data_IF_801429752697
#
_entry.id   IF_801429752697
#
_cell.length_a   1.000
_cell.length_b   1.000
_cell.length_c   1.000
_cell.angle_alpha   90.00
_cell.angle_beta   90.00
_cell.angle_gamma   90.00
#
_symmetry.space_group_name_H-M   'P 1'
#
loop_
_entity.id
_entity.type
_entity.pdbx_description
1 polymer ?
#
# COMPACT_ATOMS: atom_id res chain seq x y z
N UNK A 1 -0.71 -11.89 5.32
CA UNK A 1 -0.43 -10.91 4.33
C UNK A 1 0.24 -9.76 5.23
N UNK A 2 2.03 -9.73 4.88
CA UNK A 2 2.43 -8.16 5.86
C UNK A 2 2.64 -7.65 4.50
N UNK A 3 2.17 -6.28 4.67
CA UNK A 3 2.24 -4.99 3.63
C UNK A 3 3.46 -4.17 4.13
N UNK A 4 4.56 -3.49 3.92
CA UNK A 4 5.42 -2.64 4.39
C UNK A 4 4.66 -1.74 3.07
N UNK A 5 4.91 -0.22 3.52
CA UNK A 5 4.74 0.81 2.48
C UNK A 5 5.68 1.82 2.49
N UNK A 6 6.47 2.08 1.44
CA UNK A 6 7.30 2.62 1.27
C UNK A 6 6.89 4.19 0.40
N UNK A 7 6.66 5.20 1.42
CA UNK A 7 5.95 6.68 0.84
C UNK A 7 6.79 7.27 -0.01
N UNK A 8 5.88 8.08 -0.93
CA UNK A 8 6.84 8.62 -1.61
C UNK A 8 5.14 9.71 -1.90
N UNK A 9 6.03 11.44 -1.89
CA UNK A 9 5.27 12.41 -2.44
C UNK A 9 5.25 12.41 -3.43
N UNK A 10 3.34 12.24 -3.69
CA UNK A 10 3.19 11.78 -5.14
C UNK A 10 1.66 12.51 -5.13
N UNK A 11 1.15 13.38 -5.91
CA UNK A 11 -0.28 13.02 -6.32
C UNK A 11 -1.53 11.91 -7.30
N UNK A 12 -0.56 11.23 -7.11
CA UNK A 12 -1.61 9.44 -7.63
C UNK A 12 -1.95 9.19 -6.10
N UNK A 13 -2.93 8.00 -6.57
CA UNK A 13 -3.17 7.21 -5.60
C UNK A 13 -3.12 5.80 -5.74
N UNK A 14 -2.92 4.80 -4.61
CA UNK A 14 -3.15 3.62 -4.61
C UNK A 14 -4.29 3.42 -3.97
N UNK A 15 -5.27 2.20 -5.07
CA UNK A 15 -5.97 1.31 -4.31
C UNK A 15 -5.88 -0.46 -4.90
N UNK A 16 -6.19 -0.58 -3.53
CA UNK A 16 -5.36 -2.31 -3.49
C UNK A 16 -6.56 -3.04 -2.61
N UNK A 17 -7.34 -4.10 -3.95
CA UNK A 17 -7.58 -5.56 -2.96
C UNK A 17 -6.92 -6.49 -3.13
N UNK A 18 -7.08 -6.95 -1.65
CA UNK A 18 -6.23 -8.61 -1.54
C UNK A 18 -7.30 -9.40 -1.74
N UNK A 19 -7.17 -10.73 -2.18
CA UNK A 19 -7.99 -12.14 -2.63
C UNK A 19 -6.88 -12.93 -2.40
N UNK A 20 -6.76 -13.91 -1.38
CA UNK A 20 -5.68 -14.42 -1.30
C UNK A 20 -4.24 -14.21 -0.80
N UNK A 21 -3.79 -15.00 -1.73
CA UNK A 21 -2.31 -14.43 -2.50
C UNK A 21 -2.52 -13.85 -3.66
N UNK A 22 -3.54 -13.20 -3.83
CA UNK A 22 -3.29 -12.09 -4.88
C UNK A 22 -3.92 -10.74 -4.32
N UNK A 23 -3.21 -9.66 -5.05
CA UNK A 23 -3.59 -8.35 -5.15
C UNK A 23 -4.18 -7.69 -6.22
N UNK A 24 -4.77 -6.81 -6.48
CA UNK A 24 -5.31 -5.60 -7.55
C UNK A 24 -5.08 -4.33 -7.02
N UNK A 25 -3.96 -3.96 -7.97
CA UNK A 25 -3.89 -2.92 -7.31
C UNK A 25 -4.03 -1.36 -8.77
N UNK A 26 -4.53 -0.40 -8.57
CA UNK A 26 -4.94 0.21 -9.68
C UNK A 26 -5.79 -0.51 -11.01
N UNK A 27 -6.69 -1.63 -10.55
CA UNK A 27 -7.25 -2.15 -11.80
C UNK A 27 -5.77 -3.43 -12.69
N UNK A 28 -4.84 -3.42 -12.05
CA UNK A 28 -3.77 -4.47 -12.53
C UNK A 28 -3.50 -5.50 -11.31
N UNK A 29 -4.02 -6.54 -11.71
CA UNK A 29 -3.86 -7.93 -11.13
C UNK A 29 -2.56 -8.59 -10.76
N UNK A 30 -2.02 -9.27 -9.83
CA UNK A 30 -0.77 -9.66 -9.38
C UNK A 30 -0.94 -10.82 -8.65
N UNK A 31 -0.77 -12.04 -8.90
CA UNK A 31 -1.01 -13.15 -8.35
C UNK A 31 0.19 -13.77 -8.01
N UNK A 32 0.51 -13.93 -6.84
CA UNK A 32 1.14 -14.40 -6.32
C UNK A 32 1.30 -15.63 -5.33
N UNK A 33 -0.26 -16.43 -5.73
CA UNK A 33 -0.41 -17.97 -5.40
C UNK A 33 0.63 -18.77 -5.76
N UNK A 34 1.26 -18.89 -6.50
CA UNK A 34 1.95 -19.84 -7.42
C UNK A 34 3.55 -20.09 -6.13
N UNK A 35 3.63 -18.83 -5.41
CA UNK A 35 5.21 -18.89 -4.64
C UNK A 35 4.90 -19.88 -3.57
N UNK A 36 5.78 -20.89 -3.56
CA UNK A 36 5.87 -21.74 -1.85
C UNK A 36 6.81 -21.00 -0.78
N UNK A 37 6.51 -21.37 0.32
CA UNK A 37 7.30 -21.14 1.39
C UNK A 37 8.75 -21.18 1.57
N UNK A 38 9.39 -19.94 1.87
CA UNK A 38 11.35 -19.74 1.33
C UNK A 38 11.22 -19.30 0.63
N UNK A 39 10.25 -19.09 -1.09
CA UNK A 39 10.64 -18.17 -2.25
C UNK A 39 10.65 -16.72 -1.94
N UNK A 40 11.61 -16.46 -2.92
CA UNK A 40 11.66 -14.51 -3.07
C UNK A 40 11.31 -14.43 -4.42
N UNK A 41 10.47 -13.52 -4.68
CA UNK A 41 10.09 -13.00 -5.74
C UNK A 41 10.81 -11.66 -6.25
N UNK A 42 11.98 -11.50 -7.11
CA UNK A 42 12.85 -10.11 -7.53
C UNK A 42 11.77 -9.03 -7.81
N UNK A 43 12.25 -7.97 -7.13
CA UNK A 43 11.08 -7.13 -7.63
C UNK A 43 11.41 -6.60 -9.14
N UNK A 44 12.51 -6.65 -9.83
CA UNK A 44 12.53 -6.69 -11.10
C UNK A 44 11.81 -7.80 -12.09
N UNK A 45 10.99 -9.00 -11.55
CA UNK A 45 10.66 -9.56 -12.03
C UNK A 45 9.06 -9.35 -12.41
N UNK A 46 8.47 -8.89 -11.15
CA UNK A 46 7.08 -8.10 -10.95
C UNK A 46 7.06 -7.13 -12.12
N UNK A 47 7.99 -6.11 -13.01
CA UNK A 47 7.91 -5.39 -13.92
C UNK A 47 6.53 -4.62 -13.59
N UNK A 48 6.75 -4.02 -12.37
CA UNK A 48 6.08 -2.67 -11.72
C UNK A 48 6.44 -2.27 -10.88
N UNK A 49 5.96 -0.57 -11.16
CA UNK A 49 6.75 0.69 -10.41
C UNK A 49 5.81 0.36 -9.00
N UNK A 50 4.93 -0.68 -8.42
CA UNK A 50 4.01 -0.74 -7.20
C UNK A 50 5.04 -1.13 -6.15
N UNK A 51 5.35 -2.04 -6.68
CA UNK A 51 6.81 -3.18 -6.25
C UNK A 51 8.29 -2.49 -5.99
N UNK A 52 8.80 -1.83 -5.24
CA UNK A 52 9.85 -1.28 -4.91
C UNK A 52 11.36 -2.26 -4.69
N UNK A 53 10.59 -3.15 -3.90
CA UNK A 53 11.17 -4.35 -3.00
C UNK A 53 10.88 -5.98 -3.54
N UNK A 54 11.90 -6.97 -3.41
CA UNK A 54 11.54 -8.23 -3.73
C UNK A 54 9.90 -8.71 -2.37
N UNK A 55 9.43 -9.23 -3.21
CA UNK A 55 8.08 -10.25 -2.72
C UNK A 55 8.95 -11.61 -1.73
N UNK A 56 8.86 -11.75 -0.33
CA UNK A 56 9.03 -13.04 0.15
C UNK A 56 7.55 -13.48 0.64
N UNK A 57 7.86 -15.34 0.62
CA UNK A 57 6.89 -15.79 1.23
C UNK A 57 7.43 -16.61 2.68
N UNK A 58 6.88 -16.74 3.64
CA UNK A 58 7.84 -16.94 4.99
C UNK A 58 6.35 -17.55 5.28
N UNK A 59 6.66 -19.25 6.43
CA UNK A 59 5.80 -19.39 7.23
C UNK A 59 4.41 -19.09 6.64
N UNK A 60 3.91 -18.97 5.34
CA UNK A 60 2.86 -19.26 4.60
C UNK A 60 2.21 -17.89 4.45
N UNK A 61 3.01 -17.13 4.65
CA UNK A 61 2.72 -15.18 4.97
C UNK A 61 3.52 -14.66 3.43
N UNK A 62 3.07 -13.77 2.98
CA UNK A 62 3.61 -13.19 1.55
C UNK A 62 3.80 -12.19 2.71
N UNK A 63 4.95 -11.41 2.47
CA UNK A 63 5.63 -10.24 3.17
C UNK A 63 6.22 -9.24 1.69
N UNK A 64 5.24 -8.36 1.51
CA UNK A 64 6.11 -7.18 0.51
C UNK A 64 5.85 -6.30 0.66
N UNK A 65 6.29 -4.95 -0.05
CA UNK A 65 6.41 -3.46 -0.01
C UNK A 65 5.83 -3.08 -1.09
N UNK A 66 4.64 -1.85 -0.90
CA UNK A 66 4.05 -0.95 -1.92
C UNK A 66 4.62 0.39 -1.74
N UNK A 67 4.49 0.64 -3.05
CA UNK A 67 4.80 2.12 -2.94
C UNK A 67 3.91 2.86 -2.43
N UNK A 68 3.75 4.26 -1.53
CA UNK A 68 2.58 4.25 -0.93
C UNK A 68 2.80 6.00 -1.57
N UNK A 69 2.02 6.54 -2.54
CA UNK A 69 1.63 7.96 -2.92
C UNK A 69 1.51 8.36 -1.75
N UNK A 70 1.90 9.65 -1.00
CA UNK A 70 1.00 10.58 -0.23
C UNK A 70 0.95 11.79 -0.98
N UNK A 71 -0.01 12.62 -0.49
CA UNK A 71 -0.12 13.61 -0.88
C UNK A 71 0.62 15.09 0.40
N UNK A 72 0.07 16.32 -0.14
CA UNK A 72 0.61 17.48 0.44
C UNK A 72 0.18 17.35 1.85
N UNK A 73 -0.93 17.34 2.00
CA UNK A 73 -1.72 17.79 3.27
C UNK A 73 -1.56 15.41 4.34
N UNK A 74 -0.26 15.48 4.03
CA UNK A 74 -0.15 14.04 4.30
C UNK A 74 -0.29 14.01 5.73
N UNK A 75 -0.34 12.68 6.69
CA UNK A 75 -0.83 12.68 7.98
C UNK A 75 1.02 11.85 8.58
N UNK A 76 1.38 11.75 10.21
CA UNK A 76 2.58 11.40 10.53
C UNK A 76 2.21 9.67 10.19
N UNK A 77 1.06 9.57 10.11
CA UNK A 77 1.09 8.02 9.80
C UNK A 77 1.44 7.63 8.48
N UNK A 78 0.91 8.32 7.33
CA UNK A 78 1.61 8.64 6.29
C UNK A 78 2.84 8.16 6.04
N UNK A 79 3.81 9.32 6.38
CA UNK A 79 4.48 9.54 6.33
C UNK A 79 6.09 8.68 6.82
N UNK A 80 5.32 8.32 8.32
CA UNK A 80 5.98 7.26 9.09
C UNK A 80 4.86 5.66 9.18
N UNK A 81 4.66 5.36 8.49
CA UNK A 81 3.82 3.80 8.25
C UNK A 81 4.26 2.85 9.21
N UNK A 82 3.51 2.29 9.66
CA UNK A 82 3.98 0.74 10.06
C UNK A 82 3.59 -0.44 9.17
N UNK A 83 3.88 -1.45 9.55
CA UNK A 83 3.58 -2.44 8.46
C UNK A 83 1.73 -2.79 8.46
N UNK A 84 1.24 -3.35 7.72
CA UNK A 84 0.10 -3.88 7.83
C UNK A 84 0.00 -4.64 7.71
N UNK A 85 -0.41 -5.96 9.39
CA UNK A 85 -0.47 -7.12 9.27
C UNK A 85 -1.59 -7.92 9.10
N UNK A 86 -1.89 -8.70 9.02
CA UNK A 86 -2.78 -9.70 9.12
C UNK A 86 -4.46 -9.16 7.93
N UNK A 87 -3.78 -9.05 7.00
CA UNK A 87 -4.02 -8.16 5.72
C UNK A 87 -5.82 -9.27 5.90
N UNK A 88 -7.30 -8.46 5.52
CA UNK A 88 -7.99 -9.18 5.04
C UNK A 88 -8.31 -9.37 3.90
N UNK A 89 -8.98 -10.13 3.17
CA UNK A 89 -9.79 -9.97 1.55
C UNK A 89 -10.31 -8.68 1.45
N UNK A 90 -10.82 -8.11 0.58
CA UNK A 90 -11.40 -6.84 0.58
C UNK A 90 -10.61 -6.10 0.40
N UNK A 91 -10.84 -5.04 0.03
CA UNK A 91 -10.16 -3.38 -0.21
C UNK A 91 -9.01 -3.22 0.99
N UNK A 92 -7.82 -2.71 0.93
CA UNK A 92 -7.04 -2.50 1.42
C UNK A 92 -7.39 -1.42 2.24
N UNK A 93 -7.61 -1.43 3.84
CA UNK A 93 -7.57 0.11 4.68
C UNK A 93 -5.98 0.93 4.46
N UNK A 94 -5.55 1.86 3.76
CA UNK A 94 -4.16 2.57 4.43
C UNK A 94 -4.41 3.39 4.91
N UNK A 95 -2.95 3.84 5.89
CA UNK A 95 -3.44 5.74 6.22
C UNK A 95 -4.30 6.62 5.75
N UNK A 96 -4.63 7.26 6.28
CA UNK A 96 -5.39 8.60 5.65
C UNK A 96 -4.83 9.64 5.73
N UNK A 97 -4.67 10.64 5.06
CA UNK A 97 -4.08 11.98 5.20
C UNK A 97 -4.68 12.72 5.98
N UNK A 98 -4.51 13.76 6.62
CA UNK A 98 -5.01 14.92 7.49
C UNK A 98 -5.88 15.56 6.49
N UNK A 99 -7.09 16.11 7.70
CA UNK A 99 -8.52 16.29 6.39
C UNK A 99 -8.10 17.65 6.20
N UNK A 100 -8.75 17.52 5.21
CA UNK A 100 -8.91 18.77 3.47
C UNK A 100 -9.10 20.44 4.61
N UNK A 101 -8.79 21.28 4.67
CA UNK A 101 -9.52 22.64 5.08
C UNK A 101 -10.18 23.47 4.19
N UNK A 102 -10.06 22.32 4.95
CA UNK A 102 -10.69 23.39 4.50
C UNK A 102 -10.81 23.69 4.33
N UNK A 103 -10.75 23.79 3.82
CA UNK A 103 -10.53 24.09 4.02
C UNK A 103 -10.99 25.30 4.20
N UNK A 104 -11.23 25.38 4.18
CA UNK A 104 -11.32 25.92 4.44
C UNK A 104 -11.93 25.75 5.03
N UNK A 105 -12.11 25.43 5.04
CA UNK A 105 -12.12 25.96 5.51
C UNK A 105 -12.79 26.21 6.33
N UNK A 106 -12.76 26.66 5.89
CA UNK A 106 -12.72 27.22 6.77
C UNK A 106 -12.92 27.68 6.68
N UNK A 107 -13.49 27.85 7.05
CA UNK A 107 -13.19 28.72 7.51
C UNK A 107 -13.74 29.09 7.68
N UNK A 108 -13.77 29.16 7.40
CA UNK A 108 -14.08 29.48 7.88
C UNK A 108 -14.43 29.47 8.79
N UNK A 109 -14.66 29.79 8.50
CA UNK A 109 -14.68 30.29 8.74
C UNK A 109 -14.61 30.58 9.48
N UNK A 110 -15.00 30.18 9.23
CA UNK A 110 -14.67 30.71 9.72
C UNK A 110 -15.19 30.94 10.46
N UNK A 111 -15.34 31.40 10.11
CA UNK A 111 -15.54 31.53 10.48
C UNK A 111 -15.91 31.78 10.79
#
# INVERSE_FOLDING_TARGET
MKIHLSPIRSDQEIVATKSGDSLIINGELFDFSPMGDGDTLPAEAINSPWFPADVEKQDDELILTLLFPIPRNFSPEQAFPVPIEDVPDGEIAFPQPLPAINDQENIEEQS
#
